data_IF_157583754909
#
_entry.id   IF_157583754909
#
_cell.length_a   1.000
_cell.length_b   1.000
_cell.length_c   1.000
_cell.angle_alpha   90.00
_cell.angle_beta   90.00
_cell.angle_gamma   90.00
#
_symmetry.space_group_name_H-M   'P 1'
#
loop_
_entity.id
_entity.type
_entity.pdbx_description
1 polymer ?
#
# COMPACT_ATOMS: atom_id res chain seq x y z
N UNK A 1 -23.79 -41.79 -52.08
CA UNK A 1 -22.44 -41.45 -53.29
C UNK A 1 -22.02 -40.24 -52.32
N UNK A 2 -20.65 -40.65 -51.97
CA UNK A 2 -19.26 -39.68 -52.15
C UNK A 2 -19.13 -38.62 -51.67
N UNK A 3 -18.73 -38.29 -50.50
CA UNK A 3 -17.20 -38.10 -50.64
C UNK A 3 -16.88 -36.57 -50.45
N UNK A 4 -15.83 -35.91 -49.87
CA UNK A 4 -14.95 -36.54 -49.09
C UNK A 4 -14.21 -35.08 -48.11
N UNK A 5 -14.46 -35.11 -46.96
CA UNK A 5 -13.01 -34.37 -45.94
C UNK A 5 -11.51 -33.97 -46.67
N UNK A 6 -11.13 -32.77 -46.91
CA UNK A 6 -10.14 -32.85 -46.70
C UNK A 6 -9.08 -32.02 -45.43
N UNK A 7 -8.37 -33.33 -45.02
CA UNK A 7 -7.48 -32.73 -44.12
C UNK A 7 -6.32 -32.52 -44.30
N UNK A 8 -5.57 -31.60 -43.63
CA UNK A 8 -4.16 -31.33 -44.03
C UNK A 8 -3.30 -31.50 -43.15
N UNK A 9 -2.43 -32.65 -43.03
CA UNK A 9 -1.83 -32.85 -42.52
C UNK A 9 -0.45 -32.65 -42.88
N UNK A 10 0.46 -31.50 -42.54
CA UNK A 10 2.05 -31.30 -43.09
C UNK A 10 2.83 -31.66 -42.16
N UNK A 11 3.62 -33.20 -42.39
CA UNK A 11 4.94 -33.54 -41.93
C UNK A 11 5.59 -33.45 -42.50
N UNK A 12 7.30 -33.40 -41.73
CA UNK A 12 8.57 -33.76 -41.96
C UNK A 12 9.48 -33.05 -42.99
N UNK A 13 10.24 -32.63 -42.39
CA UNK A 13 11.84 -32.90 -42.04
C UNK A 13 12.62 -32.26 -41.87
N UNK A 14 13.48 -32.71 -40.66
CA UNK A 14 14.58 -32.61 -40.54
C UNK A 14 15.69 -32.41 -41.25
N UNK A 15 16.88 -31.19 -41.42
CA UNK A 15 18.22 -31.55 -42.18
C UNK A 15 19.25 -30.89 -41.13
N UNK A 16 19.98 -31.92 -40.51
CA UNK A 16 20.86 -31.70 -39.94
C UNK A 16 21.87 -31.50 -40.48
N UNK A 17 23.14 -30.09 -39.51
CA UNK A 17 24.68 -30.36 -40.13
C UNK A 17 25.29 -29.86 -39.28
N UNK A 18 26.68 -31.06 -38.43
CA UNK A 18 27.06 -31.04 -37.90
C UNK A 18 28.34 -30.12 -38.66
N UNK A 19 29.18 -29.16 -37.60
CA UNK A 19 30.31 -29.02 -37.51
C UNK A 19 30.95 -28.84 -36.17
N UNK A 20 32.20 -28.85 -36.22
CA UNK A 20 32.95 -29.81 -35.02
C UNK A 20 33.79 -28.60 -34.88
N UNK A 21 34.17 -28.56 -33.40
CA UNK A 21 35.23 -27.84 -32.06
C UNK A 21 36.08 -27.32 -32.93
N UNK A 22 36.43 -26.04 -32.84
CA UNK A 22 37.65 -25.58 -32.00
C UNK A 22 37.58 -24.61 -31.16
N UNK A 23 38.68 -24.67 -29.75
CA UNK A 23 39.18 -23.51 -28.72
C UNK A 23 40.18 -23.03 -28.96
N UNK A 24 40.46 -21.73 -28.89
CA UNK A 24 41.59 -21.86 -27.89
C UNK A 24 41.30 -20.61 -26.98
N UNK A 25 41.84 -20.85 -26.02
CA UNK A 25 42.91 -19.62 -25.24
C UNK A 25 42.27 -18.03 -24.46
N UNK A 26 42.71 -18.77 -22.48
CA UNK A 26 42.67 -17.26 -22.45
C UNK A 26 43.90 -16.39 -22.40
N UNK A 27 43.85 -15.17 -22.43
CA UNK A 27 44.80 -14.54 -21.48
C UNK A 27 44.49 -13.30 -20.55
N UNK A 28 44.64 -13.14 -19.67
CA UNK A 28 44.97 -12.26 -18.83
C UNK A 28 46.14 -11.67 -19.01
N UNK A 29 46.07 -10.22 -18.55
CA UNK A 29 47.26 -9.65 -17.84
C UNK A 29 47.15 -8.41 -17.11
N UNK A 30 47.63 -8.46 -15.58
CA UNK A 30 48.04 -7.83 -14.36
C UNK A 30 47.40 -6.46 -14.57
N UNK A 31 46.89 -6.02 -13.11
CA UNK A 31 47.32 -4.61 -12.41
C UNK A 31 48.89 -4.03 -12.79
N UNK A 32 48.31 -2.70 -13.30
CA UNK A 32 49.54 -1.72 -12.87
C UNK A 32 49.13 -0.58 -12.06
N UNK A 33 49.24 -0.32 -10.86
CA UNK A 33 49.47 0.64 -9.95
C UNK A 33 50.13 2.04 -10.35
N UNK A 34 49.52 2.76 -10.37
CA UNK A 34 49.65 4.20 -10.46
C UNK A 34 49.38 4.99 -9.84
N UNK A 35 50.56 5.94 -8.81
CA UNK A 35 50.43 6.74 -7.60
C UNK A 35 49.34 7.99 -8.00
N UNK A 36 48.26 8.79 -7.01
CA UNK A 36 48.07 9.45 -6.69
C UNK A 36 49.21 10.90 -6.75
N UNK A 37 48.40 11.97 -7.35
CA UNK A 37 49.33 13.29 -7.85
C UNK A 37 48.18 14.13 -7.26
N UNK A 38 48.15 14.72 -6.02
CA UNK A 38 47.45 15.58 -5.34
C UNK A 38 47.35 17.19 -6.14
N UNK A 39 46.26 17.49 -7.09
CA UNK A 39 46.82 18.67 -7.34
C UNK A 39 45.13 19.58 -6.63
N UNK A 40 45.65 20.19 -5.66
CA UNK A 40 44.41 21.38 -4.30
C UNK A 40 43.96 22.15 -5.73
N UNK A 41 42.91 22.11 -5.76
CA UNK A 41 42.20 23.53 -6.34
C UNK A 41 40.89 23.55 -5.17
N UNK A 42 40.95 24.98 -4.30
CA UNK A 42 40.61 25.57 -3.66
C UNK A 42 39.24 26.05 -4.20
N UNK A 43 37.74 25.15 -4.71
CA UNK A 43 36.68 26.22 -4.75
C UNK A 43 36.06 25.80 -3.29
N UNK A 44 35.56 26.88 -2.24
CA UNK A 44 34.85 27.03 -1.55
C UNK A 44 33.10 26.60 -1.88
N UNK A 45 32.34 25.65 -1.38
CA UNK A 45 31.63 25.13 -1.60
C UNK A 45 30.28 25.67 0.21
N UNK A 46 29.72 26.84 -0.50
CA UNK A 46 28.66 27.32 0.57
C UNK A 46 27.96 26.19 1.00
N UNK A 47 28.02 25.61 2.27
CA UNK A 47 27.44 24.06 2.97
C UNK A 47 25.92 24.80 3.03
N UNK A 48 24.99 25.01 2.49
CA UNK A 48 23.79 24.86 3.23
C UNK A 48 23.22 23.12 4.00
N UNK A 49 23.87 23.21 5.19
CA UNK A 49 23.08 21.84 5.90
C UNK A 49 21.43 21.78 5.91
N UNK A 50 20.63 21.09 5.23
CA UNK A 50 20.01 20.88 5.23
C UNK A 50 18.90 20.32 6.94
N UNK A 51 18.02 20.88 7.57
CA UNK A 51 17.61 20.31 8.46
C UNK A 51 16.87 19.64 8.69
N UNK A 52 17.17 18.20 9.22
CA UNK A 52 16.46 17.02 9.28
C UNK A 52 14.94 17.24 9.58
N UNK A 53 14.01 16.36 8.95
CA UNK A 53 12.63 16.70 8.61
C UNK A 53 12.43 16.43 10.39
N UNK A 54 11.59 17.67 10.68
CA UNK A 54 10.73 17.39 12.16
C UNK A 54 9.58 16.16 12.34
N UNK A 55 9.97 14.96 12.68
CA UNK A 55 8.48 13.91 12.67
C UNK A 55 7.44 15.12 13.91
N UNK A 56 6.76 15.17 12.64
CA UNK A 56 5.60 15.42 13.56
C UNK A 56 4.73 14.51 13.60
N UNK A 57 4.93 14.00 15.46
CA UNK A 57 3.97 12.93 15.97
C UNK A 57 2.74 13.66 16.14
N UNK A 58 1.95 12.89 14.93
CA UNK A 58 0.64 13.77 15.16
C UNK A 58 -0.13 12.77 16.29
N UNK A 59 -0.70 13.94 16.88
CA UNK A 59 -0.79 13.60 18.89
C UNK A 59 -1.93 12.85 18.96
N UNK A 60 -2.24 11.73 18.63
CA UNK A 60 -3.44 10.29 18.91
C UNK A 60 -4.39 10.99 19.87
N UNK A 61 -4.12 12.20 20.66
CA UNK A 61 -5.30 12.44 21.16
C UNK A 61 -6.72 12.98 20.88
N UNK A 62 -6.53 13.34 19.82
CA UNK A 62 -8.33 13.04 19.09
C UNK A 62 -9.08 12.72 18.40
N UNK A 63 -8.76 11.28 18.63
CA UNK A 63 -9.41 10.44 17.94
C UNK A 63 -10.16 9.40 19.18
N UNK A 64 -9.61 9.72 20.36
CA UNK A 64 -10.17 8.41 21.65
C UNK A 64 -12.14 8.88 22.09
N UNK A 65 -12.53 10.31 21.44
CA UNK A 65 -13.58 10.98 21.42
C UNK A 65 -14.67 9.79 20.64
N UNK A 66 -14.16 9.92 19.54
CA UNK A 66 -15.30 9.54 18.45
C UNK A 66 -15.65 7.93 18.68
N UNK A 67 -14.98 6.92 19.07
CA UNK A 67 -15.03 5.61 19.91
C UNK A 67 -15.73 5.25 21.12
N UNK A 68 -16.60 6.19 21.44
CA UNK A 68 -17.17 6.39 22.92
C UNK A 68 -18.73 6.05 22.64
N UNK A 69 -18.95 7.21 21.76
CA UNK A 69 -20.28 7.32 21.46
C UNK A 69 -21.41 6.19 20.93
N UNK A 70 -20.30 4.71 20.67
CA UNK A 70 -21.10 3.87 19.87
C UNK A 70 -21.50 3.11 20.53
N UNK A 71 -20.21 2.57 21.96
CA UNK A 71 -20.84 1.33 22.43
C UNK A 71 -21.89 1.27 23.85
N UNK A 72 -22.54 2.37 23.89
CA UNK A 72 -23.64 2.55 24.96
C UNK A 72 -24.82 1.59 24.92
N UNK A 73 -25.09 1.08 23.65
CA UNK A 73 -26.40 0.59 23.46
C UNK A 73 -26.59 -0.83 23.33
N UNK A 74 -25.54 -1.98 23.18
CA UNK A 74 -25.71 -2.71 23.11
C UNK A 74 -25.54 -3.96 24.55
N UNK A 75 -26.51 -3.84 25.05
CA UNK A 75 -26.81 -4.99 26.29
C UNK A 75 -28.26 -4.79 26.61
N UNK A 76 -29.36 -5.55 25.83
CA UNK A 76 -29.98 -6.57 26.46
C UNK A 76 -30.98 -6.87 25.51
N UNK A 77 -31.11 -8.48 25.89
CA UNK A 77 -31.56 -9.12 24.80
C UNK A 77 -32.18 -9.35 24.28
N UNK A 78 -32.81 -10.61 22.63
CA UNK A 78 -33.85 -10.75 22.29
C UNK A 78 -35.47 -11.06 22.77
N UNK A 79 -36.20 -10.56 22.00
CA UNK A 79 -37.49 -11.12 21.69
C UNK A 79 -38.50 -9.53 21.11
N UNK A 80 -38.39 -9.54 19.90
CA UNK A 80 -39.77 -9.28 19.64
C UNK A 80 -39.78 -8.75 18.13
N UNK A 81 -40.52 -9.80 17.17
CA UNK A 81 -41.06 -9.46 16.11
C UNK A 81 -42.35 -9.11 15.89
N UNK A 82 -42.23 -8.13 15.39
CA UNK A 82 -43.41 -7.36 14.31
C UNK A 82 -43.78 -5.82 14.97
N UNK A 83 -43.53 -5.23 13.73
CA UNK A 83 -44.25 -3.78 13.94
C UNK A 83 -44.05 -2.85 14.63
N UNK A 84 -43.15 -1.62 14.31
CA UNK A 84 -43.54 -0.26 13.95
C UNK A 84 -42.89 0.43 13.02
N UNK A 85 -43.81 0.77 12.06
CA UNK A 85 -43.21 1.82 10.59
C UNK A 85 -43.40 2.99 11.37
N UNK A 86 -42.21 3.50 11.01
CA UNK A 86 -42.19 4.70 10.98
C UNK A 86 -40.92 5.38 10.36
N UNK A 87 -41.82 6.06 9.03
CA UNK A 87 -40.87 7.23 8.27
C UNK A 87 -40.18 7.98 9.22
N UNK A 88 -39.00 8.46 8.55
CA UNK A 88 -38.53 9.58 9.30
C UNK A 88 -36.76 9.51 8.58
N UNK A 89 -36.80 10.00 7.70
CA UNK A 89 -36.18 10.60 6.39
C UNK A 89 -34.30 10.32 7.29
N UNK A 90 -33.80 9.21 6.93
CA UNK A 90 -32.62 9.20 6.32
C UNK A 90 -32.01 9.27 4.81
N UNK A 91 -32.07 11.23 5.07
CA UNK A 91 -31.77 11.51 3.43
C UNK A 91 -30.08 11.32 3.94
N UNK A 92 -29.65 10.23 3.38
CA UNK A 92 -28.38 9.84 2.84
C UNK A 92 -27.59 11.17 2.06
N UNK A 93 -26.91 11.83 3.11
CA UNK A 93 -26.35 12.68 2.72
C UNK A 93 -25.26 12.29 1.19
N UNK A 94 -26.05 12.77 0.35
CA UNK A 94 -24.79 12.55 -1.26
C UNK A 94 -23.68 12.59 -0.89
N UNK A 95 -22.83 12.21 -0.76
CA UNK A 95 -21.21 12.83 -0.61
C UNK A 95 -21.19 13.74 -1.73
N UNK A 96 -20.80 15.13 -1.05
CA UNK A 96 -20.31 15.86 -2.37
C UNK A 96 -18.83 15.92 -3.15
N UNK A 97 -19.23 15.48 -4.45
CA UNK A 97 -17.83 15.09 -5.06
C UNK A 97 -16.59 16.45 -5.26
N UNK A 98 -17.17 17.55 -4.35
CA UNK A 98 -16.39 18.79 -4.87
C UNK A 98 -15.13 18.51 -5.25
N UNK A 99 -14.06 17.76 -5.04
CA UNK A 99 -12.88 17.87 -5.32
C UNK A 99 -12.45 17.55 -6.33
N UNK A 100 -13.98 16.18 -6.84
CA UNK A 100 -13.55 15.51 -8.53
C UNK A 100 -13.67 16.57 -9.41
N UNK A 101 -14.87 17.94 -9.11
CA UNK A 101 -14.83 18.62 -10.18
C UNK A 101 -14.11 19.73 -10.21
N UNK A 102 -13.34 19.88 -9.78
CA UNK A 102 -12.18 21.00 -9.98
C UNK A 102 -11.32 20.44 -10.91
N UNK A 103 -11.13 21.85 -11.27
CA UNK A 103 -10.46 22.00 -12.60
C UNK A 103 -8.90 22.90 -12.67
N UNK A 104 -8.54 22.87 -11.62
CA UNK A 104 -7.14 23.11 -11.21
C UNK A 104 -6.75 23.34 -9.75
N UNK A 105 -5.74 23.54 -9.87
CA UNK A 105 -4.50 23.41 -8.87
C UNK A 105 -5.03 24.38 -7.76
N UNK A 106 -5.60 25.42 -7.72
CA UNK A 106 -6.14 26.30 -7.22
C UNK A 106 -7.70 26.66 -6.35
N UNK A 107 -8.47 25.68 -7.50
CA UNK A 107 -9.40 25.20 -6.93
C UNK A 107 -9.62 24.37 -6.16
N UNK A 108 -8.57 23.25 -5.69
CA UNK A 108 -8.47 22.16 -4.58
C UNK A 108 -8.15 23.02 -3.91
N UNK A 109 -6.76 23.73 -3.65
CA UNK A 109 -6.44 23.84 -2.45
C UNK A 109 -7.45 24.88 -1.66
N UNK A 110 -8.36 25.84 -3.05
CA UNK A 110 -9.42 26.98 -2.01
C UNK A 110 -10.59 25.81 -1.52
N UNK A 111 -11.01 24.70 -2.04
CA UNK A 111 -11.80 23.88 -1.19
C UNK A 111 -11.16 22.86 -0.24
N UNK A 112 -9.93 22.87 -0.10
CA UNK A 112 -10.09 22.09 1.28
C UNK A 112 -10.02 23.44 2.41
N UNK A 113 -9.36 25.08 1.87
CA UNK A 113 -9.53 25.92 2.77
C UNK A 113 -11.13 25.80 3.49
N UNK A 114 -11.66 25.96 1.99
CA UNK A 114 -13.47 26.24 2.38
C UNK A 114 -14.10 24.96 3.41
N UNK A 115 -13.60 23.84 3.19
CA UNK A 115 -14.47 22.70 3.41
C UNK A 115 -13.66 22.84 5.07
N UNK A 116 -12.63 23.29 5.45
CA UNK A 116 -11.89 23.74 6.94
C UNK A 116 -12.36 24.70 7.55
N UNK A 117 -12.60 25.28 6.90
CA UNK A 117 -13.31 27.08 7.64
C UNK A 117 -15.24 26.52 7.52
N UNK A 118 -15.47 26.28 7.31
CA UNK A 118 -16.86 25.26 7.14
C UNK A 118 -17.28 24.17 7.75
N UNK A 119 -15.70 23.92 8.44
CA UNK A 119 -15.93 22.70 10.17
C UNK A 119 -15.88 21.57 9.82
N UNK A 120 -16.07 20.72 8.20
CA UNK A 120 -16.61 19.72 7.77
C UNK A 120 -15.33 18.90 7.49
N UNK A 121 -14.12 19.82 7.58
CA UNK A 121 -12.55 18.84 7.81
C UNK A 121 -12.44 19.36 8.67
N UNK A 122 -11.47 18.72 9.87
CA UNK A 122 -10.83 19.17 10.70
C UNK A 122 -9.42 19.41 10.19
N UNK A 123 -9.22 20.43 10.93
CA UNK A 123 -7.71 21.26 10.89
C UNK A 123 -6.30 20.49 10.35
N UNK A 124 -6.01 19.64 10.83
CA UNK A 124 -4.87 18.56 11.10
C UNK A 124 -5.41 17.92 9.83
N UNK A 125 -6.38 17.49 9.24
CA UNK A 125 -6.71 16.72 8.23
C UNK A 125 -6.43 17.73 7.31
N UNK A 126 -7.07 18.89 6.93
CA UNK A 126 -6.75 19.61 6.14
C UNK A 126 -5.11 20.07 5.62
N UNK A 127 -4.95 20.44 6.71
CA UNK A 127 -3.05 20.51 6.50
C UNK A 127 -2.48 19.09 6.16
N UNK A 128 -2.64 18.27 6.34
CA UNK A 128 -1.97 17.06 5.61
C UNK A 128 -2.34 16.94 4.34
N UNK A 129 -3.43 17.49 3.89
CA UNK A 129 -4.41 17.46 2.69
C UNK A 129 -3.35 18.01 1.88
N UNK A 130 -2.97 19.26 2.20
CA UNK A 130 -2.18 20.21 1.65
C UNK A 130 -0.84 19.62 1.14
N UNK A 131 -0.11 19.39 2.47
CA UNK A 131 1.05 18.57 2.49
C UNK A 131 1.27 17.39 1.54
N UNK A 132 0.38 16.96 1.72
CA UNK A 132 0.44 15.35 0.38
C UNK A 132 0.20 15.96 -0.99
N UNK A 133 -0.82 17.11 -1.37
CA UNK A 133 -0.61 17.50 -2.39
C UNK A 133 0.23 18.27 -3.15
N UNK A 134 1.07 19.23 -2.32
CA UNK A 134 2.40 19.26 -2.58
C UNK A 134 3.82 18.88 -2.68
N UNK A 135 3.86 17.55 -1.97
CA UNK A 135 4.61 16.52 -1.84
C UNK A 135 4.28 15.30 -2.86
N UNK A 136 3.23 15.31 -3.42
CA UNK A 136 2.79 14.48 -4.72
C UNK A 136 2.99 15.17 -5.95
N UNK A 137 2.99 16.79 -6.38
CA UNK A 137 3.32 16.95 -6.94
C UNK A 137 4.60 17.17 -7.43
N UNK A 138 5.32 17.61 -6.49
CA UNK A 138 7.06 17.69 -6.20
C UNK A 138 7.38 16.70 -7.07
N UNK A 139 7.56 15.35 -6.41
CA UNK A 139 7.23 14.26 -6.93
C UNK A 139 7.33 14.24 -8.50
N UNK A 140 6.00 14.30 -8.67
CA UNK A 140 5.25 13.45 -10.32
C UNK A 140 6.24 14.31 -10.99
N UNK A 141 6.61 15.72 -10.76
CA UNK A 141 7.39 16.92 -11.60
C UNK A 141 8.67 16.53 -11.81
N UNK A 142 9.36 16.21 -10.54
CA UNK A 142 10.60 15.08 -10.74
C UNK A 142 11.01 14.23 -10.87
N UNK A 143 9.69 13.09 -11.52
CA UNK A 143 9.76 12.18 -11.58
C UNK A 143 10.06 12.41 -13.55
N UNK A 144 10.14 13.48 -14.22
CA UNK A 144 10.19 13.78 -15.30
C UNK A 144 9.16 12.96 -16.54
N UNK A 145 7.83 12.18 -15.78
CA UNK A 145 7.25 11.84 -16.75
C UNK A 145 5.85 13.19 -17.47
N UNK A 146 5.79 12.27 -19.03
CA UNK A 146 4.95 13.49 -19.69
C UNK A 146 3.89 13.63 -18.88
N UNK A 147 3.10 14.93 -19.14
CA UNK A 147 1.55 15.25 -18.57
C UNK A 147 1.51 14.99 -17.36
N UNK A 148 2.48 15.75 -16.26
CA UNK A 148 2.44 15.33 -14.86
C UNK A 148 1.93 16.72 -13.81
N UNK A 149 1.30 17.30 -14.81
CA UNK A 149 0.43 18.63 -14.41
C UNK A 149 -1.14 17.72 -14.57
N UNK A 150 -1.57 17.16 -15.94
CA UNK A 150 -2.56 16.31 -15.99
C UNK A 150 -2.84 15.15 -15.15
N UNK A 151 -1.78 14.37 -14.30
CA UNK A 151 -1.71 13.63 -13.67
C UNK A 151 -1.73 13.79 -12.08
N UNK A 152 -1.63 15.06 -12.01
CA UNK A 152 -1.37 15.38 -10.37
C UNK A 152 -2.45 15.67 -10.22
N UNK A 153 -3.30 16.62 -10.81
CA UNK A 153 -4.53 16.72 -10.78
C UNK A 153 -5.69 16.15 -10.62
N UNK A 154 -5.53 14.65 -12.00
CA UNK A 154 -6.55 13.65 -12.12
C UNK A 154 -6.50 12.80 -10.25
N UNK A 155 -4.89 12.43 -10.14
CA UNK A 155 -5.12 12.01 -9.02
C UNK A 155 -5.29 12.59 -7.64
N UNK A 156 -4.96 13.94 -7.49
CA UNK A 156 -4.94 15.00 -6.28
C UNK A 156 -6.87 14.89 -5.95
N UNK A 157 -7.08 14.84 -7.06
CA UNK A 157 -8.81 15.49 -7.17
C UNK A 157 -9.52 14.06 -6.66
N UNK A 158 -9.70 13.07 -6.52
CA UNK A 158 -10.12 11.64 -6.65
C UNK A 158 -9.53 11.23 -5.19
N UNK A 159 -8.24 11.48 -4.72
CA UNK A 159 -7.46 11.33 -3.49
C UNK A 159 -8.02 12.13 -2.17
N UNK A 160 -8.15 12.95 -2.85
CA UNK A 160 -9.03 14.94 -2.17
C UNK A 160 -10.42 14.22 -1.63
N UNK A 161 -11.18 13.80 -2.24
CA UNK A 161 -12.27 13.49 -2.66
C UNK A 161 -12.60 12.31 -1.44
N UNK A 162 -11.67 11.69 -2.27
CA UNK A 162 -12.22 9.90 -1.29
C UNK A 162 -11.47 9.79 0.33
N UNK A 163 -10.74 11.10 0.25
CA UNK A 163 -10.35 11.18 1.85
C UNK A 163 -11.35 12.13 3.17
N UNK A 164 -12.31 13.19 2.03
CA UNK A 164 -12.75 13.68 2.68
C UNK A 164 -14.41 12.83 3.05
N UNK A 165 -14.85 11.84 1.69
CA UNK A 165 -15.83 10.94 2.46
C UNK A 165 -15.29 10.16 3.40
N UNK A 166 -14.20 10.14 3.41
CA UNK A 166 -14.00 8.99 4.69
C UNK A 166 -14.16 10.01 6.21
N UNK A 167 -13.68 11.49 6.38
CA UNK A 167 -14.29 12.23 7.15
C UNK A 167 -15.72 12.06 7.69
N UNK A 168 -16.19 12.39 6.29
CA UNK A 168 -17.86 12.84 6.48
C UNK A 168 -18.45 11.30 6.71
N UNK A 169 -17.81 9.82 6.51
CA UNK A 169 -18.47 8.85 6.97
C UNK A 169 -17.15 7.72 6.88
N UNK A 170 -17.02 7.44 8.43
CA UNK A 170 -15.55 7.08 8.30
C UNK A 170 -15.77 5.55 8.28
N UNK A 171 -15.00 4.88 7.34
CA UNK A 171 -14.61 3.97 6.86
C UNK A 171 -14.29 2.59 8.50
N UNK A 172 -15.08 1.24 9.02
CA UNK A 172 -14.50 0.85 10.27
C UNK A 172 -14.05 -0.32 9.36
N UNK A 173 -12.28 -0.58 9.18
CA UNK A 173 -12.18 -1.86 9.11
C UNK A 173 -12.32 -3.02 10.03
N UNK A 174 -12.96 -3.92 9.21
CA UNK A 174 -13.68 -5.19 10.07
C UNK A 174 -12.17 -5.88 10.36
N UNK A 175 -11.98 -7.51 11.13
CA UNK A 175 -11.26 -8.15 11.35
C UNK A 175 -10.18 -8.47 10.35
N UNK A 176 -10.74 -9.32 9.37
CA UNK A 176 -10.66 -9.41 7.98
C UNK A 176 -11.06 -8.28 6.76
N UNK A 177 -10.65 -7.43 6.47
CA UNK A 177 -10.87 -6.73 5.23
C UNK A 177 -10.59 -7.70 3.81
N UNK A 178 -12.16 -7.65 2.49
CA UNK A 178 -11.89 -7.72 1.45
C UNK A 178 -11.83 -6.33 0.33
N UNK A 179 -10.40 -5.93 -0.32
CA UNK A 179 -10.40 -5.09 -0.92
C UNK A 179 -11.67 -4.59 -1.91
N UNK A 180 -12.17 -3.27 -1.93
CA UNK A 180 -13.47 -2.81 -2.11
C UNK A 180 -12.92 -2.54 -3.51
N UNK A 181 -13.66 -3.32 -4.25
CA UNK A 181 -13.25 -3.05 -6.15
C UNK A 181 -14.84 -2.22 -6.58
N UNK A 182 -16.08 -2.08 -5.78
CA UNK A 182 -17.29 -1.35 -6.46
C UNK A 182 -18.01 -0.88 -5.16
N UNK A 183 -18.53 -0.11 -5.32
CA UNK A 183 -19.17 0.85 -6.67
C UNK A 183 -17.85 1.94 -7.33
N UNK A 184 -16.56 1.50 -6.03
CA UNK A 184 -15.52 2.79 -6.54
C UNK A 184 -14.19 1.52 -6.60
N UNK A 185 -13.67 1.46 -7.56
CA UNK A 185 -12.71 0.62 -7.25
C UNK A 185 -11.34 1.15 -6.61
N UNK A 186 -11.45 1.06 -5.26
CA UNK A 186 -10.21 1.67 -4.29
C UNK A 186 -8.97 1.00 -4.52
N UNK A 187 -8.69 -0.65 -5.17
CA UNK A 187 -7.45 -0.83 -5.44
C UNK A 187 -6.36 -0.37 -6.39
N UNK A 188 -7.46 -0.04 -8.28
CA UNK A 188 -7.30 0.65 -9.10
C UNK A 188 -6.91 2.30 -9.07
N UNK A 189 -7.92 2.96 -7.79
CA UNK A 189 -7.12 3.73 -7.18
C UNK A 189 -5.77 4.27 -6.75
N UNK A 190 -5.72 3.04 -5.53
CA UNK A 190 -4.62 3.17 -5.13
C UNK A 190 -2.65 3.01 -6.04
N UNK A 191 -3.34 1.93 -6.90
CA UNK A 191 -2.25 1.45 -7.92
C UNK A 191 -1.87 2.71 -8.83
N UNK A 192 -3.44 3.30 -9.22
CA UNK A 192 -2.78 4.44 -10.23
C UNK A 192 -2.23 5.91 -9.60
N UNK A 193 -2.77 6.24 -8.17
CA UNK A 193 -1.84 7.04 -7.42
C UNK A 193 -0.18 6.95 -6.79
N UNK A 194 0.21 5.46 -7.23
CA UNK A 194 1.40 5.18 -6.61
C UNK A 194 2.65 4.82 -7.69
N UNK A 195 1.78 4.43 -9.04
CA UNK A 195 2.22 4.49 -10.02
C UNK A 195 3.05 5.19 -10.89
N UNK A 196 3.09 6.68 -10.88
CA UNK A 196 3.88 8.01 -11.40
C UNK A 196 5.25 8.17 -10.35
N UNK A 197 4.99 7.24 -9.15
CA UNK A 197 5.89 7.54 -8.25
C UNK A 197 7.19 6.23 -7.97
N UNK A 198 6.86 5.18 -9.06
CA UNK A 198 7.67 3.88 -9.37
C UNK A 198 8.64 4.50 -10.37
N UNK A 199 9.76 4.16 -10.26
CA UNK A 199 10.87 4.32 -11.38
C UNK A 199 10.91 2.69 -11.74
N UNK A 200 9.78 2.67 -13.02
CA UNK A 200 9.88 0.86 -13.56
C UNK A 200 11.22 0.82 -14.13
N UNK A 201 12.02 1.62 -14.98
CA UNK A 201 13.17 1.59 -15.82
C UNK A 201 14.26 1.19 -14.65
N UNK A 202 14.30 1.60 -13.48
CA UNK A 202 15.62 1.89 -12.61
C UNK A 202 15.04 0.98 -11.24
N UNK A 203 13.71 -0.11 -10.87
CA UNK A 203 12.98 -1.05 -10.20
C UNK A 203 13.34 -2.57 -10.53
N UNK A 204 13.78 -3.58 -9.55
CA UNK A 204 13.81 -4.85 -10.23
C UNK A 204 13.06 -6.03 -9.28
N UNK A 205 13.15 -7.02 -9.65
CA UNK A 205 11.62 -8.15 -9.11
C UNK A 205 13.35 -9.52 -9.47
N UNK A 206 14.07 -9.74 -8.29
CA UNK A 206 14.86 -10.77 -7.87
C UNK A 206 13.94 -11.78 -8.04
N UNK A 207 14.22 -12.92 -8.44
CA UNK A 207 13.86 -14.68 -8.35
C UNK A 207 12.36 -14.47 -9.33
N UNK A 208 12.15 -14.21 -9.94
CA UNK A 208 10.98 -14.37 -10.61
C UNK A 208 10.42 -15.71 -10.49
N UNK A 209 10.95 -16.61 -10.84
CA UNK A 209 10.47 -18.27 -10.61
C UNK A 209 9.58 -18.48 -9.32
N UNK A 210 9.92 -17.56 -8.50
CA UNK A 210 9.78 -17.70 -7.18
C UNK A 210 8.17 -17.55 -7.22
N UNK A 211 8.06 -16.72 -7.75
CA UNK A 211 6.34 -16.41 -8.10
C UNK A 211 5.80 -17.28 -8.59
N UNK A 212 6.42 -17.99 -9.71
CA UNK A 212 5.61 -19.19 -10.14
C UNK A 212 5.52 -20.36 -9.62
N UNK A 213 6.41 -20.80 -8.70
CA UNK A 213 6.33 -21.80 -7.35
C UNK A 213 5.05 -21.31 -6.68
N UNK A 214 4.99 -19.71 -5.91
CA UNK A 214 3.88 -19.39 -5.29
C UNK A 214 2.56 -19.60 -6.03
N UNK A 215 2.42 -18.94 -6.85
CA UNK A 215 1.12 -19.48 -7.40
C UNK A 215 0.51 -20.83 -7.12
N UNK A 216 1.33 -21.97 -8.09
CA UNK A 216 1.58 -23.33 -8.05
C UNK A 216 0.86 -23.91 -6.74
N UNK A 217 1.70 -23.41 -5.80
CA UNK A 217 1.28 -24.14 -3.81
C UNK A 217 0.10 -23.38 -3.76
N UNK A 218 -0.48 -22.07 -4.57
CA UNK A 218 -2.08 -21.45 -4.20
C UNK A 218 -2.99 -22.40 -4.84
N UNK A 219 -2.41 -22.96 -6.21
CA UNK A 219 -3.59 -23.97 -6.94
C UNK A 219 -3.42 -25.36 -6.32
N UNK A 220 -2.62 -25.96 -5.43
CA UNK A 220 -2.56 -26.81 -4.66
C UNK A 220 -3.60 -27.09 -3.02
N UNK A 221 -3.75 -25.84 -2.90
CA UNK A 221 -4.40 -25.82 -1.82
C UNK A 221 -3.40 -25.48 -0.59
N UNK A 222 -2.61 -25.48 -1.12
CA UNK A 222 -1.53 -24.50 0.33
C UNK A 222 -1.40 -23.09 0.62
N UNK A 223 -1.50 -22.39 1.40
CA UNK A 223 -1.12 -21.28 2.40
C UNK A 223 0.62 -20.59 2.21
N UNK A 224 0.67 -19.85 1.31
CA UNK A 224 1.71 -19.11 1.48
C UNK A 224 2.09 -18.21 2.62
N UNK A 225 2.86 -17.98 3.29
CA UNK A 225 3.13 -16.44 3.79
C UNK A 225 4.79 -15.73 3.03
N UNK A 226 4.36 -14.31 2.72
CA UNK A 226 5.66 -13.88 2.55
C UNK A 226 5.95 -13.31 4.15
N UNK A 227 7.45 -13.44 4.40
CA UNK A 227 7.44 -12.74 5.76
C UNK A 227 8.75 -11.72 4.29
N UNK A 228 8.70 -10.60 5.19
CA UNK A 228 9.39 -9.63 4.65
C UNK A 228 9.63 -8.27 5.83
N UNK A 229 10.38 -7.80 5.31
CA UNK A 229 10.50 -6.36 5.91
C UNK A 229 9.74 -5.31 5.56
N UNK A 230 9.40 -3.93 5.76
CA UNK A 230 8.79 -2.97 5.59
C UNK A 230 8.73 -1.90 5.41
N UNK A 231 8.95 -0.96 4.48
CA UNK A 231 9.48 0.51 4.21
C UNK A 231 8.55 1.77 4.04
N UNK A 232 7.53 1.66 3.52
CA UNK A 232 6.17 2.46 3.43
C UNK A 232 4.81 1.80 3.09
N UNK A 233 4.14 2.68 3.90
CA UNK A 233 2.80 2.79 3.90
C UNK A 233 2.09 2.03 2.51
N UNK A 234 2.88 2.27 1.44
CA UNK A 234 2.50 2.13 0.08
C UNK A 234 3.16 0.86 -0.60
N UNK A 235 4.01 0.38 0.46
CA UNK A 235 4.59 -1.30 0.40
C UNK A 235 3.47 -2.67 -0.35
N UNK A 236 1.78 -2.60 -0.43
CA UNK A 236 1.54 -3.01 -1.13
C UNK A 236 0.79 -2.57 -2.39
N UNK A 237 1.13 -1.27 -2.26
CA UNK A 237 1.31 -1.02 -4.08
C UNK A 237 2.18 -0.99 -4.84
N UNK A 238 3.46 -1.08 -4.30
CA UNK A 238 4.40 -0.99 -4.93
C UNK A 238 4.90 -2.55 -5.52
N UNK A 239 4.64 -3.02 -4.22
CA UNK A 239 4.49 -4.80 -4.43
C UNK A 239 3.36 -5.18 -5.72
N UNK A 240 2.00 -4.79 -5.85
CA UNK A 240 1.15 -5.13 -6.87
C UNK A 240 1.46 -4.65 -8.18
N UNK A 241 2.35 -3.55 -8.31
CA UNK A 241 2.78 -2.54 -9.49
C UNK A 241 3.70 -3.15 -9.68
N UNK A 242 4.79 -3.98 -9.29
CA UNK A 242 6.10 -4.71 -10.08
C UNK A 242 5.79 -6.18 -10.25
N UNK A 243 4.77 -6.58 -10.00
CA UNK A 243 4.35 -7.87 -10.28
C UNK A 243 2.90 -7.56 -11.40
N UNK A 244 1.79 -6.73 -11.37
CA UNK A 244 1.14 -6.94 -12.54
C UNK A 244 1.27 -7.08 -13.90
N UNK A 245 2.24 -7.24 -14.22
CA UNK A 245 2.64 -7.27 -16.05
C UNK A 245 2.74 -9.24 -15.91
N UNK A 246 3.29 -9.60 -14.72
CA UNK A 246 4.07 -11.28 -14.95
C UNK A 246 2.63 -11.88 -13.88
N UNK A 247 2.47 -11.35 -12.80
CA UNK A 247 1.78 -12.20 -11.86
C UNK A 247 0.58 -11.38 -11.03
N UNK A 248 -0.30 -10.50 -12.00
CA UNK A 248 -1.64 -10.36 -11.64
C UNK A 248 -2.57 -10.70 -10.66
N UNK A 249 -2.44 -11.93 -10.56
CA UNK A 249 -3.26 -12.47 -9.52
C UNK A 249 -2.38 -12.36 -8.47
N UNK A 250 -0.90 -12.56 -7.72
CA UNK A 250 -0.66 -12.71 -6.84
C UNK A 250 -0.80 -10.63 -6.42
N UNK A 251 -0.36 -9.95 -7.40
CA UNK A 251 -0.69 -8.15 -7.11
C UNK A 251 -2.14 -8.35 -6.32
N UNK A 252 -3.45 -8.96 -6.91
CA UNK A 252 -4.47 -8.26 -6.18
C UNK A 252 -5.42 -9.47 -5.17
N UNK A 253 -4.30 -10.35 -4.68
CA UNK A 253 -4.80 -11.15 -3.99
C UNK A 253 -3.79 -11.79 -2.59
N UNK A 254 -2.49 -11.22 -2.74
CA UNK A 254 -2.34 -10.76 -1.56
C UNK A 254 -2.67 -9.99 -0.07
N UNK A 255 -2.69 -10.78 0.75
CA UNK A 255 -3.19 -10.26 2.33
C UNK A 255 -2.29 -9.85 3.23
N UNK A 256 -2.31 -8.64 3.54
CA UNK A 256 -1.78 -7.79 4.13
C UNK A 256 -2.12 -7.57 5.76
N UNK A 257 -1.04 -8.16 6.54
CA UNK A 257 -1.31 -7.95 8.00
C UNK A 257 -0.77 -6.41 8.38
N UNK A 258 -1.79 -5.87 8.44
CA UNK A 258 -1.25 -3.97 8.51
C UNK A 258 -2.41 -3.58 9.96
N UNK A 259 -1.21 -2.44 10.26
CA UNK A 259 -1.06 -1.89 11.72
C UNK A 259 -2.18 -0.58 11.55
N UNK A 260 -2.26 -0.40 12.92
CA UNK A 260 -2.72 1.13 13.07
C UNK A 260 -3.22 2.04 12.32
N UNK A 261 -1.97 2.77 11.91
CA UNK A 261 -2.07 4.01 11.25
C UNK A 261 -2.44 3.91 10.25
N UNK A 262 -2.27 2.81 9.23
CA UNK A 262 -2.96 2.69 7.78
C UNK A 262 -4.50 2.61 7.43
N UNK A 263 -5.15 1.98 9.24
CA UNK A 263 -6.66 1.64 9.46
C UNK A 263 -7.10 2.97 10.14
N UNK A 264 -6.53 4.03 10.34
CA UNK A 264 -7.35 4.90 11.35
C UNK A 264 -7.12 6.21 10.52
N UNK A 265 -5.45 6.70 10.25
CA UNK A 265 -5.52 7.81 9.29
C UNK A 265 -6.60 8.36 8.02
N UNK A 266 -6.78 9.24 8.17
CA UNK A 266 -7.80 9.47 6.87
C UNK A 266 -7.69 9.46 5.56
N UNK A 267 -5.74 10.06 5.54
CA UNK A 267 -5.03 9.90 4.78
C UNK A 267 -4.55 8.78 3.60
N UNK A 268 -4.88 7.85 4.55
CA UNK A 268 -3.75 6.48 4.32
C UNK A 268 -5.45 5.61 4.25
N UNK A 269 -7.14 6.08 4.69
CA UNK A 269 -7.41 5.04 4.97
C UNK A 269 -7.98 4.66 3.52
N UNK A 270 -8.25 5.80 2.56
CA UNK A 270 -8.46 5.57 1.09
C UNK A 270 -7.86 4.51 0.18
N UNK A 271 -6.33 3.99 0.45
CA UNK A 271 -5.79 3.12 0.11
C UNK A 271 -5.37 2.12 0.71
N UNK A 272 -5.96 1.52 2.15
CA UNK A 272 -6.31 0.66 2.46
C UNK A 272 -7.45 0.06 1.92
N UNK A 273 -8.21 0.51 1.95
CA UNK A 273 -9.83 0.11 1.26
C UNK A 273 -9.55 -0.62 -0.06
N UNK A 274 -8.58 -0.37 -0.58
CA UNK A 274 -8.12 -1.13 -1.81
C UNK A 274 -7.69 -2.49 -1.93
N UNK A 275 -7.07 -2.69 -0.77
CA UNK A 275 -6.03 -4.03 -0.37
C UNK A 275 -6.65 -5.01 0.97
N UNK A 276 -6.34 -6.19 0.53
CA UNK A 276 -6.73 -7.15 1.43
C UNK A 276 -6.01 -7.00 2.73
N UNK A 277 -6.87 -6.97 3.91
CA UNK A 277 -6.11 -6.85 5.43
C UNK A 277 -6.33 -8.09 6.37
N UNK A 278 -5.39 -8.05 6.82
CA UNK A 278 -5.82 -8.97 8.66
C UNK A 278 -5.44 -7.43 9.15
N UNK A 279 -6.32 -6.66 10.09
CA UNK A 279 -6.24 -5.31 10.39
C UNK A 279 -5.62 -5.67 12.01
N UNK A 280 -4.73 -5.37 12.29
CA UNK A 280 -3.92 -5.35 13.51
C UNK A 280 -3.64 -4.57 14.53
N UNK A 281 -3.67 -4.35 15.60
CA UNK A 281 -2.97 -3.54 16.85
C UNK A 281 -1.17 -4.00 16.91
N UNK A 282 -0.45 -3.21 16.56
CA UNK A 282 1.22 -3.49 16.83
C UNK A 282 1.11 -3.50 17.99
N UNK A 283 2.26 -4.83 18.10
CA UNK A 283 2.82 -4.82 19.69
C UNK A 283 3.51 -3.42 20.07
N UNK A 284 3.95 -2.48 19.22
CA UNK A 284 5.13 -1.74 19.52
C UNK A 284 3.99 -0.31 19.56
N UNK A 285 2.77 -0.30 19.30
CA UNK A 285 1.88 1.00 19.53
C UNK A 285 0.59 0.25 20.65
N UNK A 286 1.10 -1.08 21.18
CA UNK A 286 -0.22 -1.19 21.87
C UNK A 286 -0.29 -0.23 22.90
N UNK A 287 1.07 -0.22 23.98
CA UNK A 287 0.65 0.62 25.17
C UNK A 287 0.81 2.21 25.10
N UNK A 288 0.33 2.75 23.75
CA UNK A 288 0.89 4.24 23.51
C UNK A 288 0.10 5.15 24.41
N UNK A 289 -1.23 4.43 24.16
CA UNK A 289 -2.73 4.79 25.31
C UNK A 289 -3.34 3.67 26.00
N UNK A 290 -2.75 3.45 27.16
CA UNK A 290 -3.14 2.66 28.60
C UNK A 290 -4.45 2.20 28.23
N UNK A 291 -5.88 3.24 28.05
CA UNK A 291 -7.22 3.24 28.32
C UNK A 291 -7.15 2.05 27.07
N UNK A 292 -6.59 2.17 25.90
CA UNK A 292 -7.30 1.48 24.91
C UNK A 292 -6.63 -0.03 24.77
N UNK A 293 -5.42 -0.36 25.49
CA UNK A 293 -5.00 -1.85 25.33
C UNK A 293 -5.51 -3.01 25.29
N UNK A 294 -6.93 -2.86 26.24
CA UNK A 294 -7.53 -4.07 26.17
C UNK A 294 -8.74 -4.21 25.24
N UNK A 295 -9.06 -3.08 24.84
CA UNK A 295 -10.29 -3.21 23.57
C UNK A 295 -8.82 -3.52 22.06
N UNK A 296 -7.41 -3.26 22.06
CA UNK A 296 -6.74 -3.34 21.32
C UNK A 296 -6.28 -4.88 21.00
N UNK A 297 -5.85 -5.37 22.09
CA UNK A 297 -6.21 -7.49 22.49
C UNK A 297 -7.18 -7.80 21.75
N UNK A 298 -8.58 -7.38 22.24
CA UNK A 298 -9.98 -8.02 21.97
C UNK A 298 -9.65 -7.96 20.06
N UNK A 299 -9.57 -6.95 19.60
CA UNK A 299 -9.25 -6.84 18.44
C UNK A 299 -8.66 -7.42 17.87
N UNK A 300 -7.30 -7.38 17.95
CA UNK A 300 -6.29 -9.18 17.29
C UNK A 300 -6.80 -9.86 17.46
N UNK A 301 -7.59 -10.63 18.87
CA UNK A 301 -7.81 -11.75 18.90
C UNK A 301 -8.87 -12.07 18.06
N UNK A 302 -9.68 -11.27 17.65
CA UNK A 302 -11.06 -11.60 16.44
C UNK A 302 -10.02 -11.88 15.13
N UNK A 303 -8.92 -11.05 15.01
CA UNK A 303 -8.22 -10.70 13.76
C UNK A 303 -7.74 -12.45 13.60
N UNK A 304 -6.79 -12.75 14.61
CA UNK A 304 -6.06 -14.01 14.53
C UNK A 304 -7.08 -14.86 14.19
N UNK A 305 -8.48 -15.03 14.98
CA UNK A 305 -9.32 -15.91 14.72
C UNK A 305 -9.55 -16.19 12.98
N UNK A 306 -10.28 -14.40 12.47
CA UNK A 306 -10.44 -14.42 11.20
C UNK A 306 -9.54 -15.47 10.29
N UNK A 307 -7.92 -14.89 10.87
CA UNK A 307 -6.92 -15.61 9.92
C UNK A 307 -6.49 -16.73 9.99
N UNK A 308 -6.78 -17.41 11.44
CA UNK A 308 -6.78 -18.71 11.00
C UNK A 308 -7.97 -19.43 10.19
N UNK A 309 -9.24 -18.99 10.26
CA UNK A 309 -10.27 -19.84 9.73
C UNK A 309 -10.23 -19.50 8.13
N UNK A 310 -9.48 -18.29 7.94
CA UNK A 310 -8.83 -17.98 6.22
C UNK A 310 -8.23 -19.32 5.90
N UNK A 311 -6.61 -19.45 6.82
CA UNK A 311 -5.89 -20.61 6.68
C UNK A 311 -6.22 -21.97 6.32
N UNK A 312 -7.50 -22.08 7.20
CA UNK A 312 -8.08 -23.24 7.24
C UNK A 312 -9.13 -23.88 6.08
N UNK A 313 -9.21 -22.43 5.13
CA UNK A 313 -10.15 -23.30 3.95
C UNK A 313 -9.02 -23.12 2.82
N UNK A 314 -7.28 -22.69 3.11
CA UNK A 314 -6.62 -23.16 2.14
C UNK A 314 -6.34 -21.85 0.80
N UNK A 315 -5.27 -22.23 0.01
CA UNK A 315 -5.21 -21.38 -1.34
C UNK A 315 -4.80 -19.43 -0.44
N UNK A 316 -4.36 -19.50 0.97
CA UNK A 316 -4.05 -18.32 1.24
C UNK A 316 -3.10 -17.54 1.17
N UNK A 317 -2.68 -16.48 0.56
CA UNK A 317 -1.45 -15.64 0.51
C UNK A 317 -1.40 -14.62 1.55
N UNK A 318 -0.55 -14.15 2.03
CA UNK A 318 -0.23 -13.51 3.24
C UNK A 318 1.23 -12.69 3.52
N UNK A 319 0.77 -11.57 3.43
CA UNK A 319 2.15 -10.78 4.06
C UNK A 319 2.06 -10.29 5.17
N UNK A 320 3.62 -10.14 5.67
CA UNK A 320 3.67 -9.82 7.10
C UNK A 320 4.69 -9.47 6.89
N UNK A 321 5.33 -8.08 8.06
CA UNK A 321 6.76 -7.57 8.27
C UNK A 321 6.52 -7.72 9.99
N UNK A 322 7.15 -9.15 10.45
CA UNK A 322 7.35 -9.21 12.00
C UNK A 322 8.04 -8.22 12.71
N UNK A 323 8.87 -7.17 12.14
CA UNK A 323 9.36 -5.99 12.69
C UNK A 323 8.50 -4.97 13.35
N UNK A 324 7.29 -5.23 12.61
CA UNK A 324 5.79 -4.52 13.43
C UNK A 324 5.88 -3.33 13.19
N UNK A 325 6.82 -2.55 11.74
CA UNK A 325 7.27 -1.43 11.73
C UNK A 325 7.92 -0.92 10.26
N UNK A 326 7.74 -0.14 10.07
CA UNK A 326 8.81 0.84 9.27
C UNK A 326 10.50 0.49 9.44
N UNK A 327 11.25 -0.06 8.35
CA UNK A 327 12.66 0.09 8.93
C UNK A 327 12.64 1.55 8.44
N UNK A 328 14.53 1.89 9.24
CA UNK A 328 14.85 3.46 9.82
C UNK A 328 16.59 3.29 9.62
N UNK A 329 16.36 4.23 9.06
CA UNK A 329 17.90 4.53 8.88
C UNK A 329 18.76 4.40 9.62
N UNK A 330 19.98 4.01 10.06
CA UNK A 330 21.08 3.79 10.92
C UNK A 330 20.95 5.56 11.51
N UNK A 331 21.50 5.69 12.45
CA UNK A 331 21.36 7.15 12.69
C UNK A 331 22.97 7.43 12.78
N UNK A 332 23.76 6.85 12.71
CA UNK A 332 25.28 6.98 12.49
C UNK A 332 25.45 7.22 11.37
N UNK A 333 25.43 6.29 10.24
CA UNK A 333 25.31 6.13 8.46
C UNK A 333 24.56 6.52 7.67
N UNK A 334 23.55 6.84 8.21
CA UNK A 334 22.36 6.96 7.52
C UNK A 334 21.94 6.10 6.38
N UNK A 335 22.35 4.61 6.48
CA UNK A 335 22.06 3.72 5.50
C UNK A 335 20.36 3.18 6.06
N UNK A 336 20.33 2.67 5.02
CA UNK A 336 18.85 1.72 5.50
C UNK A 336 19.00 0.01 5.15
N UNK A 337 18.61 -0.32 6.29
CA UNK A 337 18.90 -1.99 6.19
C UNK A 337 17.31 -2.33 6.77
N UNK A 338 16.97 -3.54 6.25
CA UNK A 338 15.55 -4.37 7.33
C UNK A 338 15.89 -4.32 8.70
N UNK A 339 14.72 -3.95 9.22
CA UNK A 339 14.55 -3.69 10.46
C UNK A 339 14.55 -5.16 11.12
N UNK A 340 15.27 -5.03 12.22
CA UNK A 340 15.18 -6.53 13.12
C UNK A 340 14.03 -6.86 13.50
N UNK A 341 13.14 -8.13 12.55
CA UNK A 341 12.26 -8.40 13.09
C UNK A 341 12.69 -10.07 13.44
N UNK A 342 12.47 -10.60 14.87
CA UNK A 342 12.40 -11.54 15.92
C UNK A 342 11.24 -12.87 15.57
N UNK A 343 11.72 -13.81 14.25
CA UNK A 343 10.79 -14.69 14.42
C UNK A 343 10.22 -15.53 16.08
N UNK A 344 11.17 -15.10 17.24
CA UNK A 344 11.07 -15.54 18.41
C UNK A 344 9.87 -14.93 18.84
N UNK A 345 10.00 -13.79 18.66
CA UNK A 345 8.72 -12.54 18.99
C UNK A 345 7.33 -12.47 18.10
N UNK A 346 7.36 -13.02 17.36
CA UNK A 346 5.54 -13.82 17.18
C UNK A 346 5.35 -15.16 18.27
N UNK A 347 5.95 -15.72 18.71
CA UNK A 347 5.31 -16.68 19.49
C UNK A 347 5.56 -16.40 20.88
N UNK A 348 5.85 -15.12 21.79
CA UNK A 348 5.79 -14.65 22.60
C UNK A 348 4.70 -13.77 22.86
#
# INVERSE_FOLDING_TARGET
MLNSHLSLSLSLSLSSSSATALLPRAFSPAASALRAVAAASSSRWISLRPSPPRSTFLRVRGMAELVQDKESTESSGAAAAAAASGSGDEEARQHSRIFVDARSEEELLSLITKEKDEGRLPPNVAEGMEELFHNYKNAVFQSGIPHADEIVLSNMSVALDRIFLDVEDPFIFPPYHKAAREPFDYYMFGQNYIRPLVDFRNSYVGNIPVFDEIREKLQEGHNVVLISNHQTEADPAVIALLLEGTHSHIAENVTYVAGDRVVTDPLCKPFSMGRNLVCVYSKKHMFDVPELVEMKRRSNTRSLKEMALLLRGGSQLLWIAPSGGRDRPDPLTGEWYPGKGSLLDMYS
#
